data_IF_680083459135
#
_entry.id   IF_680083459135
#
_cell.length_a   1.000
_cell.length_b   1.000
_cell.length_c   1.000
_cell.angle_alpha   90.00
_cell.angle_beta   90.00
_cell.angle_gamma   90.00
#
_symmetry.space_group_name_H-M   'P 1'
#
loop_
_entity.id
_entity.type
_entity.pdbx_description
1 polymer ?
#
# COMPACT_ATOMS: atom_id res chain seq x y z
N UNK A 1 23.07 21.58 7.09
CA UNK A 1 21.86 22.63 7.24
C UNK A 1 21.26 22.29 8.58
N UNK A 2 21.71 22.66 9.91
CA UNK A 2 20.83 22.15 11.21
C UNK A 2 19.28 22.82 11.18
N UNK A 3 18.25 22.14 11.39
CA UNK A 3 17.18 22.70 11.55
C UNK A 3 16.32 21.89 12.73
N UNK A 4 16.92 22.05 13.92
CA UNK A 4 16.14 21.66 15.49
C UNK A 4 15.74 23.44 15.66
N UNK A 5 14.24 23.06 15.30
CA UNK A 5 13.11 23.97 16.19
C UNK A 5 12.16 23.68 16.75
N UNK A 6 13.02 23.52 17.79
CA UNK A 6 12.59 22.88 19.02
C UNK A 6 11.26 23.45 19.43
N UNK A 7 9.76 23.25 19.06
CA UNK A 7 8.93 23.95 19.14
C UNK A 7 8.19 23.91 20.95
N UNK A 8 8.18 24.48 21.48
CA UNK A 8 8.34 24.73 22.79
C UNK A 8 6.72 24.75 23.37
N UNK A 9 5.98 23.98 24.31
CA UNK A 9 4.64 23.78 24.30
C UNK A 9 4.83 24.30 25.79
N UNK A 10 4.20 25.75 25.79
CA UNK A 10 4.34 26.83 27.18
C UNK A 10 2.79 26.06 27.49
N UNK A 11 2.42 25.26 28.56
CA UNK A 11 1.95 24.85 29.86
C UNK A 11 1.42 26.01 30.56
N UNK A 12 0.36 26.40 30.45
CA UNK A 12 -0.57 27.46 31.42
C UNK A 12 -1.05 26.53 32.59
N UNK A 13 -0.90 27.08 33.72
CA UNK A 13 -1.59 26.45 34.26
C UNK A 13 -2.85 26.67 34.96
N UNK A 14 -3.74 26.28 34.03
CA UNK A 14 -4.94 26.51 34.87
C UNK A 14 -5.89 26.35 35.95
N UNK A 15 -5.85 27.10 37.05
CA UNK A 15 -5.98 27.09 38.32
C UNK A 15 -7.88 26.11 38.55
N UNK A 16 -7.74 24.73 38.90
CA UNK A 16 -8.84 24.13 39.16
C UNK A 16 -9.30 23.13 38.63
N UNK A 17 -9.20 22.96 37.13
CA UNK A 17 -8.89 21.81 36.22
C UNK A 17 -8.12 20.54 36.42
N UNK A 18 -8.83 19.32 36.50
CA UNK A 18 -7.81 18.10 36.44
C UNK A 18 -7.34 18.28 35.15
N UNK A 19 -6.34 18.34 34.73
CA UNK A 19 -6.31 18.04 32.88
C UNK A 19 -5.95 16.02 32.75
N UNK A 20 -7.17 15.39 32.12
CA UNK A 20 -6.71 14.06 31.99
C UNK A 20 -5.81 14.04 30.90
N UNK A 21 -4.40 13.31 30.63
CA UNK A 21 -4.01 13.62 29.65
C UNK A 21 -4.48 12.18 29.05
N UNK A 22 -4.96 12.80 28.23
CA UNK A 22 -5.58 12.30 26.73
C UNK A 22 -4.61 12.09 25.81
N UNK A 23 -3.99 10.87 25.57
CA UNK A 23 -3.26 10.70 24.12
C UNK A 23 -3.91 10.73 22.71
N UNK A 24 -3.88 12.53 22.57
CA UNK A 24 -4.40 13.06 21.69
C UNK A 24 -3.43 12.10 20.42
N UNK A 25 -3.96 11.76 19.12
CA UNK A 25 -2.94 11.56 18.05
C UNK A 25 -2.92 13.01 17.27
N UNK A 26 -1.27 13.71 16.98
CA UNK A 26 -1.20 14.62 16.44
C UNK A 26 -1.70 14.31 15.11
N UNK A 27 -2.38 15.58 14.61
CA UNK A 27 -3.04 15.65 13.17
C UNK A 27 -2.47 16.86 12.45
N UNK A 28 -1.96 17.18 10.96
CA UNK A 28 -1.61 17.66 9.83
C UNK A 28 -2.88 18.03 8.81
N UNK A 29 -3.02 19.70 8.87
CA UNK A 29 -4.17 20.19 7.80
C UNK A 29 -3.31 20.28 6.54
N UNK A 30 -3.81 19.77 5.19
CA UNK A 30 -3.57 19.93 3.92
C UNK A 30 -4.61 20.61 3.42
N UNK A 31 -4.66 21.36 2.61
CA UNK A 31 -5.89 22.19 2.28
C UNK A 31 -6.85 22.59 2.99
N UNK A 32 -6.88 22.93 4.03
CA UNK A 32 -7.63 22.89 4.91
C UNK A 32 -8.74 21.00 5.70
N UNK A 33 -8.19 20.20 5.21
CA UNK A 33 -8.83 18.73 5.20
C UNK A 33 -7.65 18.27 6.59
N UNK A 34 -8.22 18.28 7.53
CA UNK A 34 -7.15 17.44 8.74
C UNK A 34 -7.42 15.92 8.54
N UNK A 35 -6.21 15.64 8.87
CA UNK A 35 -5.47 14.10 8.70
C UNK A 35 -5.17 13.67 9.82
N UNK A 36 -4.92 12.71 10.62
CA UNK A 36 -4.58 12.22 11.56
C UNK A 36 -2.85 11.76 11.18
N UNK A 37 -1.80 11.92 12.14
CA UNK A 37 -0.52 11.08 11.85
C UNK A 37 -0.77 9.88 10.95
N UNK A 38 -1.48 8.81 11.98
CA UNK A 38 -1.96 7.73 10.95
C UNK A 38 -1.94 7.71 9.27
N UNK A 39 -3.09 8.20 9.71
CA UNK A 39 -4.06 8.88 8.02
C UNK A 39 -2.74 9.20 6.55
N UNK A 40 -2.31 10.41 7.47
CA UNK A 40 -1.10 10.54 6.64
C UNK A 40 0.13 9.91 6.33
N UNK A 41 0.66 9.28 7.33
CA UNK A 41 1.50 8.07 6.55
C UNK A 41 1.16 7.50 6.22
N UNK A 42 0.03 6.42 5.93
CA UNK A 42 -0.94 5.61 5.30
C UNK A 42 -0.59 6.22 3.87
N UNK A 43 -1.50 7.48 3.71
CA UNK A 43 -1.68 8.28 2.66
C UNK A 43 -0.02 8.60 1.50
N UNK A 44 0.97 8.52 2.53
CA UNK A 44 2.25 9.07 2.14
C UNK A 44 3.12 7.85 1.81
N UNK A 45 2.80 6.29 2.16
CA UNK A 45 3.03 4.99 1.81
C UNK A 45 2.62 4.34 0.55
N UNK A 46 1.24 4.92 0.26
CA UNK A 46 0.36 4.83 -0.70
C UNK A 46 1.17 5.46 -2.13
N UNK A 47 1.50 7.14 -1.94
CA UNK A 47 2.17 7.45 -2.85
C UNK A 47 4.41 6.84 -3.05
N UNK A 48 3.91 6.12 -2.16
CA UNK A 48 5.55 5.93 -2.45
C UNK A 48 5.65 4.60 -3.51
N UNK A 49 4.13 3.68 -3.61
CA UNK A 49 4.23 2.97 -4.65
C UNK A 49 4.22 2.66 -5.30
N UNK A 50 4.40 1.92 -6.85
CA UNK A 50 4.43 2.31 -8.74
C UNK A 50 2.84 2.32 -8.63
N UNK A 51 2.96 4.00 -9.41
CA UNK A 51 1.62 3.73 -10.35
C UNK A 51 1.35 2.84 -11.37
N UNK A 52 0.39 1.55 -11.49
CA UNK A 52 0.69 0.67 -12.00
C UNK A 52 -0.19 0.95 -13.46
N UNK A 53 -0.01 0.57 -14.66
CA UNK A 53 -0.77 1.22 -15.62
C UNK A 53 -1.54 0.02 -15.83
N UNK A 54 -2.87 -0.13 -16.82
CA UNK A 54 -4.25 -0.83 -17.09
C UNK A 54 -3.65 -2.35 -17.25
N UNK A 55 -2.16 -2.95 -18.16
CA UNK A 55 -1.96 -4.21 -18.04
C UNK A 55 -1.79 -4.66 -16.35
N UNK A 56 -0.59 -3.87 -15.70
CA UNK A 56 -0.30 -4.16 -14.21
C UNK A 56 -1.34 -4.39 -13.58
N UNK A 57 -2.39 -3.21 -13.77
CA UNK A 57 -2.90 -3.51 -12.58
C UNK A 57 -4.59 -5.17 -13.07
N UNK A 58 -4.35 -5.06 -14.20
CA UNK A 58 -5.29 -6.40 -14.47
C UNK A 58 -4.51 -8.07 -14.17
N UNK A 59 -2.82 -7.45 -14.12
CA UNK A 59 -2.04 -8.78 -13.88
C UNK A 59 -2.26 -8.78 -11.77
N UNK A 60 -2.06 -7.59 -11.23
CA UNK A 60 -2.51 -7.66 -10.06
C UNK A 60 -3.53 -8.15 -9.24
N UNK A 61 -4.57 -8.06 -10.31
CA UNK A 61 -6.05 -8.25 -9.79
C UNK A 61 -6.13 -9.84 -9.64
N UNK A 62 -5.41 -10.03 -10.67
CA UNK A 62 -5.39 -11.65 -11.03
C UNK A 62 -4.94 -12.29 -10.36
N UNK A 63 -3.84 -11.88 -9.88
CA UNK A 63 -2.61 -12.58 -8.61
C UNK A 63 -3.78 -12.47 -7.14
N UNK A 64 -3.86 -11.68 -7.16
CA UNK A 64 -4.67 -11.43 -5.86
C UNK A 64 -6.54 -12.43 -5.44
N UNK A 65 -6.95 -12.72 -7.07
CA UNK A 65 -8.04 -13.44 -6.87
C UNK A 65 -7.56 -15.15 -6.94
N UNK A 66 -6.49 -15.19 -7.04
CA UNK A 66 -5.90 -16.52 -7.31
C UNK A 66 -5.39 -16.63 -6.01
N UNK A 67 -4.91 -16.11 -5.45
CA UNK A 67 -4.31 -16.28 -3.94
C UNK A 67 -5.50 -16.41 -2.71
N UNK A 68 -6.78 -15.64 -3.28
CA UNK A 68 -7.87 -16.06 -2.47
C UNK A 68 -8.38 -17.36 -2.68
N UNK A 69 -9.00 -17.26 -3.93
CA UNK A 69 -9.66 -18.49 -4.31
C UNK A 69 -9.36 -20.11 -4.33
N UNK A 70 -8.14 -19.94 -2.88
CA UNK A 70 -7.70 -21.68 -2.46
C UNK A 70 -6.18 -21.59 -2.74
N UNK A 71 -5.17 -20.76 -3.17
CA UNK A 71 -3.99 -20.91 -3.08
C UNK A 71 -3.36 -20.08 -2.25
N UNK A 72 -1.94 -20.55 -1.99
CA UNK A 72 -0.99 -19.70 -1.37
C UNK A 72 0.27 -18.79 -2.02
N UNK A 73 0.81 -17.97 -1.32
CA UNK A 73 1.71 -17.20 -2.03
C UNK A 73 2.41 -17.67 -3.22
N UNK A 74 2.71 -18.74 -2.81
CA UNK A 74 3.94 -19.81 -4.12
C UNK A 74 3.09 -20.34 -5.13
N UNK A 75 2.26 -20.65 -4.72
CA UNK A 75 1.61 -21.54 -5.16
C UNK A 75 1.11 -20.23 -6.77
N UNK A 76 0.42 -18.97 -6.12
CA UNK A 76 0.40 -17.81 -6.92
C UNK A 76 1.20 -17.72 -7.95
N UNK A 77 2.30 -17.25 -7.15
CA UNK A 77 3.59 -16.96 -8.26
C UNK A 77 3.81 -17.85 -9.35
N UNK A 78 4.06 -19.15 -8.93
CA UNK A 78 4.18 -20.01 -9.61
C UNK A 78 3.03 -20.47 -10.56
N UNK A 79 2.13 -20.52 -10.63
CA UNK A 79 0.73 -19.99 -11.44
C UNK A 79 0.83 -18.88 -12.37
N UNK A 80 1.45 -17.54 -12.24
CA UNK A 80 2.25 -16.50 -12.87
C UNK A 80 2.87 -17.12 -14.17
N UNK A 81 3.88 -17.49 -13.37
CA UNK A 81 4.79 -18.59 -14.49
C UNK A 81 4.26 -19.02 -15.03
N UNK A 82 3.44 -20.02 -15.22
CA UNK A 82 2.54 -20.67 -15.85
C UNK A 82 1.78 -19.67 -17.34
N UNK A 83 1.12 -19.10 -17.00
CA UNK A 83 0.67 -17.58 -17.50
C UNK A 83 1.53 -17.34 -18.54
N UNK A 84 2.64 -16.88 -18.26
CA UNK A 84 4.00 -16.45 -18.97
C UNK A 84 4.24 -17.77 -20.01
N UNK A 85 4.40 -18.78 -19.49
CA UNK A 85 5.07 -19.92 -20.03
C UNK A 85 3.66 -21.01 -21.28
N UNK A 86 3.10 -21.12 -21.04
CA UNK A 86 1.97 -22.02 -21.62
C UNK A 86 0.86 -21.04 -22.27
N UNK A 87 0.52 -19.60 -22.26
CA UNK A 87 0.37 -18.70 -22.78
C UNK A 87 -1.35 -19.08 -23.77
N UNK A 88 -1.94 -20.07 -23.59
CA UNK A 88 -3.16 -20.16 -24.31
C UNK A 88 -4.27 -19.34 -24.05
N UNK A 89 -4.46 -18.65 -24.79
CA UNK A 89 -4.82 -17.43 -24.80
C UNK A 89 -6.71 -17.34 -24.96
N UNK A 90 -7.16 -17.76 -23.61
CA UNK A 90 -8.97 -17.42 -23.57
C UNK A 90 -8.81 -16.20 -22.81
N UNK A 91 -8.28 -15.68 -21.48
CA UNK A 91 -8.56 -14.02 -20.95
C UNK A 91 -7.68 -13.13 -21.06
N UNK A 92 -8.21 -12.28 -20.31
CA UNK A 92 -7.81 -10.63 -20.45
C UNK A 92 -6.67 -10.65 -19.31
N UNK A 93 -6.18 -11.32 -18.46
CA UNK A 93 -5.16 -11.69 -17.65
C UNK A 93 -4.06 -11.94 -18.36
N UNK A 94 -3.97 -13.12 -19.14
CA UNK A 94 -2.93 -13.42 -20.41
C UNK A 94 -2.45 -12.72 -20.95
N UNK A 95 -3.66 -11.69 -21.81
CA UNK A 95 -3.01 -10.84 -22.70
C UNK A 95 -2.46 -9.66 -22.05
N UNK A 96 -3.19 -8.95 -20.83
CA UNK A 96 -2.35 -8.51 -20.02
C UNK A 96 -0.84 -8.62 -19.75
N UNK A 97 -0.33 -9.82 -19.35
CA UNK A 97 0.76 -10.50 -18.66
C UNK A 97 1.74 -10.01 -19.76
N UNK A 98 1.00 -10.66 -21.32
CA UNK A 98 2.31 -10.76 -22.40
C UNK A 98 2.88 -9.11 -22.78
N UNK A 99 1.87 -7.84 -22.09
CA UNK A 99 2.31 -6.39 -22.48
C UNK A 99 3.59 -6.44 -21.71
N UNK A 100 3.81 -7.34 -20.58
CA UNK A 100 4.66 -6.24 -19.23
C UNK A 100 6.00 -6.34 -19.66
N UNK A 101 6.59 -5.63 -19.96
CA UNK A 101 8.20 -5.70 -19.22
C UNK A 101 8.07 -6.26 -18.11
N UNK A 102 9.76 -6.94 -18.00
CA UNK A 102 9.99 -7.12 -16.72
C UNK A 102 10.23 -5.85 -15.57
N UNK A 103 10.65 -4.63 -15.60
CA UNK A 103 10.17 -3.36 -14.74
C UNK A 103 8.91 -3.13 -14.33
N UNK A 104 7.72 -3.68 -15.15
CA UNK A 104 6.52 -3.64 -14.78
C UNK A 104 6.03 -4.42 -14.34
N UNK A 105 6.49 -5.80 -14.44
CA UNK A 105 6.28 -7.25 -13.79
C UNK A 105 7.00 -6.68 -12.21
N UNK A 106 7.79 -6.72 -12.32
CA UNK A 106 8.32 -6.47 -11.22
C UNK A 106 7.61 -5.65 -9.80
N UNK A 107 7.03 -4.41 -10.41
CA UNK A 107 6.27 -3.43 -10.23
C UNK A 107 4.78 -4.12 -9.58
N UNK A 108 4.57 -4.73 -10.20
CA UNK A 108 2.96 -5.60 -9.65
C UNK A 108 3.57 -6.64 -9.14
N UNK A 109 4.07 -7.50 -9.03
CA UNK A 109 5.08 -8.30 -7.70
C UNK A 109 5.20 -7.26 -6.63
N UNK A 110 5.79 -6.15 -6.63
CA UNK A 110 5.96 -5.44 -5.50
C UNK A 110 4.37 -4.89 -4.89
N UNK A 111 3.90 -4.75 -5.36
CA UNK A 111 2.24 -4.35 -5.04
C UNK A 111 1.76 -5.43 -4.54
N UNK A 112 2.10 -6.76 -5.29
CA UNK A 112 1.23 -8.16 -4.82
C UNK A 112 1.73 -8.60 -3.44
N UNK A 113 2.83 -8.18 -3.32
CA UNK A 113 3.54 -8.92 -2.29
C UNK A 113 3.68 -8.20 -0.84
N UNK A 114 3.22 -6.72 -0.98
CA UNK A 114 2.34 -5.77 -0.07
C UNK A 114 1.29 -6.59 0.63
N UNK A 115 0.61 -6.18 -0.22
CA UNK A 115 -0.70 -6.80 -0.11
C UNK A 115 -1.13 -7.80 0.17
N UNK A 116 -0.43 -8.98 -0.08
CA UNK A 116 -0.18 -10.38 0.27
C UNK A 116 0.26 -10.47 1.91
N UNK A 117 0.83 -9.36 2.11
CA UNK A 117 1.27 -9.17 3.71
C UNK A 117 0.09 -8.55 4.96
N UNK A 118 -0.71 -7.69 3.93
CA UNK A 118 -1.46 -7.25 4.80
C UNK A 118 -2.86 -7.87 5.45
N UNK A 119 -2.44 -9.06 4.47
CA UNK A 119 -4.26 -10.14 4.59
C UNK A 119 -3.12 -10.77 5.99
N UNK A 120 -2.25 -11.25 6.13
CA UNK A 120 -1.78 -11.89 7.56
C UNK A 120 -1.87 -10.92 8.92
N UNK A 121 -1.98 -9.80 8.47
CA UNK A 121 -2.24 -9.01 9.75
C UNK A 121 -3.75 -8.72 10.72
N UNK A 122 -4.39 -9.53 9.52
CA UNK A 122 -6.12 -9.51 9.95
C UNK A 122 -6.94 -10.87 10.37
#
# INVERSE_FOLDING_TARGET
>A
MNVSEEYKITAGTISGATLKSIDIEPSIIVDGKSYTASEFNKAVEMLKQPQLNENQQIVLEWLKEYMLDNSDFYNTIYASKQLYSYGVPYGEESKAFTKLNNRELAQVLEVFSRWAQEQEEE
#
